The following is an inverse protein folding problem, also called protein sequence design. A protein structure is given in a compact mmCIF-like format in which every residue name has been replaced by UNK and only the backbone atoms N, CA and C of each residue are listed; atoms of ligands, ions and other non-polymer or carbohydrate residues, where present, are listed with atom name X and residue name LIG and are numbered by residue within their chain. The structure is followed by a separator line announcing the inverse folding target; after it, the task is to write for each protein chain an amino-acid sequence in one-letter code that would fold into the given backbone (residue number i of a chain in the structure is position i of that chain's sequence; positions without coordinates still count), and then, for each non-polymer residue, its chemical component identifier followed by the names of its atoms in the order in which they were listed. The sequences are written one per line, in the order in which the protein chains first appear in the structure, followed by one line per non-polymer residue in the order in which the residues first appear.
data_IF_928685758405
#
_entry.id   IF_928685758405
#
_cell.length_a   1.000
_cell.length_b   1.000
_cell.length_c   1.000
_cell.angle_alpha   90.00
_cell.angle_beta   90.00
_cell.angle_gamma   90.00
#
_symmetry.space_group_name_H-M   'P 1'
#
loop_
_entity.id
_entity.type
_entity.pdbx_description
1 polymer ?
#
# COMPACT_ATOMS: atom_id res chain seq x y z
N UNK A 1 28.37 -11.91 -1.17
CA UNK A 1 28.19 -13.18 -1.11
C UNK A 1 28.31 -13.94 -2.16
N UNK A 2 28.99 -14.39 -3.27
CA UNK A 2 29.31 -15.02 -4.36
C UNK A 2 28.75 -16.14 -4.78
N UNK A 3 28.48 -16.50 -5.95
CA UNK A 3 27.57 -16.86 -6.09
C UNK A 3 28.22 -17.98 -6.58
N UNK A 4 27.71 -19.32 -6.12
CA UNK A 4 28.53 -20.59 -6.48
C UNK A 4 28.89 -20.56 -8.22
N UNK A 5 29.51 -20.86 -8.65
CA UNK A 5 29.71 -21.27 -10.70
C UNK A 5 28.94 -22.27 -10.44
N UNK A 6 27.46 -22.37 -11.02
CA UNK A 6 26.77 -23.74 -11.89
C UNK A 6 25.08 -23.53 -11.48
N UNK A 7 25.21 -22.30 -10.69
CA UNK A 7 23.45 -21.96 -10.30
C UNK A 7 22.71 -21.11 -11.83
N UNK A 8 22.12 -21.44 -12.49
CA UNK A 8 21.57 -20.69 -13.27
C UNK A 8 20.88 -19.70 -13.15
N UNK A 9 20.73 -18.48 -13.55
CA UNK A 9 20.26 -16.94 -12.85
C UNK A 9 18.42 -17.32 -12.70
N UNK A 10 18.00 -17.20 -11.27
CA UNK A 10 16.48 -17.66 -11.29
C UNK A 10 15.52 -16.89 -12.52
N UNK A 11 15.10 -17.40 -12.60
CA UNK A 11 13.97 -16.95 -13.89
C UNK A 11 13.18 -15.93 -13.43
N UNK A 12 12.65 -15.00 -14.50
CA UNK A 12 12.11 -13.63 -13.76
C UNK A 12 10.66 -13.98 -13.14
N UNK A 13 9.95 -14.86 -13.90
CA UNK A 13 8.54 -15.46 -13.45
C UNK A 13 8.85 -16.01 -11.50
N UNK A 14 9.75 -16.55 -11.11
CA UNK A 14 10.20 -17.21 -10.07
C UNK A 14 10.77 -15.84 -8.93
N UNK A 15 11.50 -15.36 -9.20
CA UNK A 15 11.63 -13.91 -8.47
C UNK A 15 10.50 -13.01 -8.61
N UNK A 16 9.75 -12.83 -9.78
CA UNK A 16 8.70 -12.04 -9.21
C UNK A 16 7.10 -12.51 -7.94
N UNK A 17 7.01 -13.96 -8.37
CA UNK A 17 6.23 -14.78 -7.18
C UNK A 17 7.21 -14.54 -6.18
N UNK A 18 8.10 -14.90 -5.93
CA UNK A 18 8.97 -15.16 -4.32
C UNK A 18 8.51 -12.98 -3.99
N UNK A 19 9.01 -12.35 -4.81
CA UNK A 19 8.64 -10.59 -3.75
C UNK A 19 7.02 -10.30 -3.98
N UNK A 20 6.22 -10.59 -4.45
CA UNK A 20 4.91 -10.47 -4.85
C UNK A 20 4.15 -11.12 -3.05
N UNK A 21 4.51 -12.44 -2.84
CA UNK A 21 4.25 -13.07 -1.48
C UNK A 21 5.06 -12.26 -0.43
N UNK A 22 6.71 -12.15 -0.63
CA UNK A 22 6.94 -11.00 0.29
C UNK A 22 6.27 -10.03 0.91
N UNK A 23 5.92 -9.23 -0.38
CA UNK A 23 5.15 -8.23 -0.34
C UNK A 23 3.43 -8.41 0.25
N UNK A 24 3.07 -9.30 -0.21
CA UNK A 24 1.58 -9.84 0.60
C UNK A 24 1.94 -9.82 2.15
N UNK A 25 2.73 -10.67 2.66
CA UNK A 25 2.93 -11.10 3.79
C UNK A 25 3.25 -9.63 4.44
N UNK A 26 4.28 -8.67 3.82
CA UNK A 26 4.04 -7.36 4.57
C UNK A 26 3.21 -6.89 4.88
N UNK A 27 2.13 -6.76 3.59
CA UNK A 27 0.92 -6.30 4.27
C UNK A 27 0.19 -6.88 5.04
N UNK A 28 0.77 -7.73 5.78
CA UNK A 28 0.22 -8.06 7.08
C UNK A 28 -0.99 -9.48 6.78
N UNK A 29 -1.38 -10.27 5.32
CA UNK A 29 -1.98 -11.00 5.07
C UNK A 29 -1.62 -12.10 5.69
N UNK A 30 -2.43 -13.05 6.25
CA UNK A 30 -1.86 -14.15 6.97
C UNK A 30 -1.87 -15.19 5.24
N UNK A 31 -0.67 -16.17 5.57
CA UNK A 31 -0.67 -16.86 4.78
C UNK A 31 -1.32 -18.14 4.84
N UNK A 32 -2.51 -18.31 4.06
CA UNK A 32 -3.48 -19.87 4.31
C UNK A 32 -2.74 -21.33 3.99
N UNK A 33 -2.34 -21.14 2.23
CA UNK A 33 -1.22 -21.82 1.82
C UNK A 33 -1.07 -20.83 0.61
N UNK A 34 -0.10 -21.86 -0.37
CA UNK A 34 0.86 -21.52 -1.31
C UNK A 34 0.93 -22.92 -2.24
N UNK A 35 0.40 -22.86 -3.28
CA UNK A 35 0.72 -23.15 -4.94
C UNK A 35 -0.16 -25.04 -4.74
N UNK A 36 -1.23 -24.39 -4.23
CA UNK A 36 -2.18 -25.66 -4.34
C UNK A 36 -3.91 -25.36 -4.57
N UNK A 37 -4.77 -26.56 -4.78
CA UNK A 37 -5.70 -26.08 -5.72
C UNK A 37 -5.75 -25.72 -7.04
N UNK A 38 -4.44 -25.33 -7.57
CA UNK A 38 -4.38 -24.19 -8.79
C UNK A 38 -4.30 -22.88 -8.42
N UNK A 39 -4.30 -22.49 -7.30
CA UNK A 39 -3.93 -21.50 -6.98
C UNK A 39 -2.53 -20.70 -6.59
N UNK A 40 -1.96 -19.71 -7.07
CA UNK A 40 -0.47 -19.30 -6.49
C UNK A 40 -0.32 -19.48 -5.16
N UNK A 41 -1.22 -18.78 -4.24
CA UNK A 41 -1.23 -18.23 -2.64
C UNK A 41 -2.98 -17.77 -2.65
N UNK A 42 -2.99 -18.15 -1.07
CA UNK A 42 -4.50 -17.74 -0.61
C UNK A 42 -4.01 -17.03 0.93
N UNK A 43 -4.71 -15.90 1.03
CA UNK A 43 -4.59 -15.59 2.57
C UNK A 43 -5.37 -14.77 3.38
N UNK A 44 -5.44 -14.65 4.42
CA UNK A 44 -6.59 -13.70 5.20
C UNK A 44 -5.99 -12.06 4.85
N UNK A 45 -6.93 -11.16 4.99
CA UNK A 45 -6.34 -9.90 4.75
C UNK A 45 -6.67 -9.52 6.41
N UNK A 46 -5.48 -8.21 6.67
CA UNK A 46 -5.34 -7.44 7.91
C UNK A 46 -6.51 -7.42 8.73
N UNK A 47 -6.97 -7.88 10.15
CA UNK A 47 -8.58 -7.64 10.73
C UNK A 47 -8.55 -5.85 10.29
N UNK A 48 -9.78 -5.82 10.42
CA UNK A 48 -10.18 -4.19 10.35
C UNK A 48 -10.12 -3.71 11.48
N UNK A 49 -10.63 -4.53 13.01
CA UNK A 49 -10.81 -4.38 13.88
C UNK A 49 -9.38 -4.40 14.78
N UNK A 50 -8.70 -3.22 15.41
CA UNK A 50 -7.78 -3.43 16.43
C UNK A 50 -7.60 -4.27 17.73
N UNK A 51 -7.20 -5.11 17.58
CA UNK A 51 -7.26 -5.69 19.19
C UNK A 51 -5.73 -4.85 20.11
N UNK A 52 -6.56 -3.99 20.96
CA UNK A 52 -5.40 -4.01 22.27
C UNK A 52 -5.29 -4.91 23.27
N UNK A 53 -3.72 -5.36 23.11
CA UNK A 53 -3.30 -5.86 24.11
C UNK A 53 -3.64 -5.31 25.63
N UNK A 54 -4.06 -6.00 26.36
CA UNK A 54 -4.21 -5.07 27.60
C UNK A 54 -2.76 -4.93 28.33
N UNK A 55 -2.54 -3.76 28.34
CA UNK A 55 -1.16 -3.13 28.68
C UNK A 55 0.05 -2.65 27.81
N UNK A 56 -0.17 -3.26 26.11
CA UNK A 56 0.39 -2.68 25.30
C UNK A 56 -0.05 -1.67 24.42
N UNK A 57 1.12 -1.08 23.69
CA UNK A 57 1.19 -0.18 22.91
C UNK A 57 0.30 -0.58 21.76
N UNK A 58 -0.95 0.13 21.07
CA UNK A 58 -1.73 0.01 20.10
C UNK A 58 -0.99 -0.68 18.59
N UNK A 59 -0.67 -1.95 18.27
CA UNK A 59 -0.43 -2.16 16.88
C UNK A 59 -0.81 -1.99 16.09
N UNK A 60 -1.34 -0.80 15.37
CA UNK A 60 -2.23 -0.85 13.85
C UNK A 60 -1.66 -1.60 13.01
N UNK A 61 -2.37 -2.60 12.64
CA UNK A 61 -2.28 -3.55 11.75
C UNK A 61 -2.50 -2.64 10.38
N UNK A 62 -1.90 -3.28 9.42
CA UNK A 62 -2.27 -2.33 7.68
C UNK A 62 -3.39 -2.19 7.40
N UNK A 63 -3.63 -1.31 7.16
CA UNK A 63 -4.90 -1.22 6.80
C UNK A 63 -5.34 -2.32 5.20
N UNK A 64 -6.19 -2.93 5.17
CA UNK A 64 -6.26 -3.95 3.83
C UNK A 64 -6.37 -3.02 2.46
N UNK A 65 -5.67 -3.52 1.49
CA UNK A 65 -5.66 -2.66 0.46
C UNK A 65 -6.96 -2.56 -0.05
N UNK A 66 -7.62 -1.07 -0.61
CA UNK A 66 -8.50 -1.57 -1.30
C UNK A 66 -9.16 -1.65 -2.84
N UNK A 67 -8.36 -2.22 -3.45
CA UNK A 67 -8.38 -2.69 -4.17
C UNK A 67 -7.93 -4.63 -4.31
N UNK A 68 -9.01 -4.87 -3.19
CA UNK A 68 -8.76 -6.64 -2.70
C UNK A 68 -10.38 -7.07 -2.17
N UNK A 69 -10.52 -8.46 -1.95
CA UNK A 69 -12.05 -8.84 -1.27
C UNK A 69 -11.91 -8.71 -0.31
N UNK A 70 -12.94 -8.08 0.12
CA UNK A 70 -13.69 -8.39 1.47
C UNK A 70 -13.44 -9.38 2.13
N UNK A 71 -12.60 -10.26 2.29
CA UNK A 71 -11.91 -11.55 3.47
C UNK A 71 -10.86 -12.11 2.72
N UNK A 72 -10.87 -13.41 2.75
CA UNK A 72 -9.86 -14.60 2.13
C UNK A 72 -9.89 -14.45 0.58
N UNK A 73 -8.63 -14.14 0.39
CA UNK A 73 -8.78 -13.51 -0.54
C UNK A 73 -7.31 -14.62 -1.56
N UNK A 74 -8.02 -15.08 -2.55
CA UNK A 74 -7.34 -16.45 -3.67
C UNK A 74 -6.19 -15.20 -4.74
N UNK A 75 -4.85 -15.24 -4.66
CA UNK A 75 -4.01 -14.87 -5.62
C UNK A 75 -3.26 -15.58 -7.14
N UNK A 76 -3.62 -14.81 -7.76
CA UNK A 76 -2.90 -15.27 -9.38
C UNK A 76 -1.44 -14.62 -9.76
N UNK A 77 -0.47 -14.95 -9.42
CA UNK A 77 -0.01 -14.39 -10.51
C UNK A 77 0.73 -14.45 -11.75
N UNK A 78 0.85 -13.42 -12.50
CA UNK A 78 1.20 -13.19 -13.96
C UNK A 78 2.19 -12.32 -14.47
N UNK A 79 3.32 -12.82 -14.55
CA UNK A 79 4.84 -12.37 -15.23
C UNK A 79 5.29 -12.45 -16.79
N UNK A 80 5.06 -11.27 -17.27
CA UNK A 80 6.05 -11.41 -18.54
C UNK A 80 4.75 -11.37 -20.09
N UNK A 81 4.01 -11.11 -20.00
CA UNK A 81 2.86 -12.08 -21.34
C UNK A 81 2.37 -10.65 -21.82
N UNK A 82 1.80 -10.72 -22.87
CA UNK A 82 0.09 -10.47 -23.51
C UNK A 82 -0.62 -10.85 -22.06
N UNK A 83 -1.06 -10.14 -21.28
CA UNK A 83 -2.66 -10.67 -20.36
C UNK A 83 -4.00 -11.09 -20.83
N UNK A 84 -4.16 -12.39 -21.17
CA UNK A 84 -5.79 -12.59 -21.61
C UNK A 84 -6.58 -12.57 -20.35
N UNK A 85 -7.36 -11.11 -19.68
CA UNK A 85 -7.22 -10.91 -18.48
C UNK A 85 -8.91 -11.18 -18.43
N UNK A 86 -9.58 -11.17 -19.05
CA UNK A 86 -10.98 -12.03 -19.19
C UNK A 86 -10.80 -13.64 -19.23
N UNK A 87 -9.98 -14.27 -19.81
CA UNK A 87 -9.90 -15.62 -19.37
C UNK A 87 -9.42 -15.84 -17.84
N UNK A 88 -8.08 -15.08 -17.52
CA UNK A 88 -7.68 -15.35 -16.45
C UNK A 88 -8.30 -15.00 -15.35
N UNK A 89 -9.37 -14.01 -15.60
CA UNK A 89 -10.47 -13.97 -14.47
C UNK A 89 -11.41 -15.13 -14.61
N UNK A 90 -11.69 -15.69 -15.44
CA UNK A 90 -12.86 -16.62 -15.74
C UNK A 90 -12.14 -18.04 -14.97
N UNK A 91 -11.65 -18.28 -15.43
CA UNK A 91 -10.05 -19.17 -14.58
C UNK A 91 -10.39 -19.49 -13.11
N UNK A 92 -9.58 -17.98 -12.54
CA UNK A 92 -9.47 -17.80 -10.92
C UNK A 92 -11.11 -17.99 -11.14
N UNK A 93 -11.85 -17.52 -11.13
CA UNK A 93 -13.44 -17.71 -10.50
C UNK A 93 -14.22 -18.95 -9.94
N UNK A 94 -13.43 -19.99 -11.32
CA UNK A 94 -13.56 -21.28 -11.48
C UNK A 94 -12.79 -22.08 -10.49
N UNK A 95 -11.92 -21.85 -10.18
CA UNK A 95 -10.85 -22.17 -8.92
C UNK A 95 -11.75 -21.85 -7.83
N UNK A 96 -12.11 -20.80 -7.24
CA UNK A 96 -12.63 -20.40 -6.36
C UNK A 96 -13.56 -20.90 -6.05
N UNK A 97 -14.76 -21.09 -7.30
CA UNK A 97 -16.08 -21.85 -6.74
C UNK A 97 -15.73 -23.11 -6.66
N UNK A 98 -15.07 -24.08 -7.31
CA UNK A 98 -14.45 -25.90 -7.15
C UNK A 98 -14.10 -25.76 -5.67
N UNK A 99 -12.95 -25.04 -4.65
CA UNK A 99 -13.09 -25.00 -3.14
C UNK A 99 -13.73 -24.90 -2.38
N UNK A 100 -14.49 -23.58 -2.95
CA UNK A 100 -15.57 -23.14 -2.06
C UNK A 100 -16.63 -24.13 -2.05
N UNK A 101 -16.63 -24.46 -3.22
CA UNK A 101 -18.15 -25.61 -3.36
C UNK A 101 -17.85 -27.00 -2.35
N UNK A 102 -16.15 -27.21 -1.92
CA UNK A 102 -15.78 -28.22 -0.90
C UNK A 102 -15.93 -27.53 0.31
N UNK A 103 -17.05 -27.52 0.84
CA UNK A 103 -16.63 -26.67 2.44
C UNK A 103 -15.70 -27.69 3.54
N UNK A 104 -15.40 -28.98 3.27
CA UNK A 104 -14.55 -29.60 3.85
C UNK A 104 -13.17 -29.54 4.03
N UNK A 105 -12.51 -28.57 2.75
CA UNK A 105 -11.14 -28.19 2.70
C UNK A 105 -10.94 -26.80 3.34
N UNK A 106 -10.03 -26.71 4.07
CA UNK A 106 -9.68 -25.50 5.42
C UNK A 106 -9.23 -24.54 4.68
N UNK A 107 -9.35 -24.50 3.41
CA UNK A 107 -9.23 -23.10 2.69
C UNK A 107 -10.70 -22.22 1.86
N UNK A 108 -11.74 -23.38 2.36
CA UNK A 108 -12.84 -22.82 1.47
C UNK A 108 -13.71 -21.46 2.61
N UNK A 109 -13.78 -20.75 1.54
CA UNK A 109 -14.86 -19.55 1.85
C UNK A 109 -14.00 -18.26 1.46
N UNK A 110 -13.11 -18.23 0.54
CA UNK A 110 -12.68 -17.53 -0.15
C UNK A 110 -13.53 -16.46 -0.49
N UNK A 111 -13.26 -15.31 -0.38
CA UNK A 111 -14.34 -13.92 -0.92
C UNK A 111 -13.95 -13.67 -2.23
N UNK A 112 -12.84 -13.58 -2.43
CA UNK A 112 -12.81 -13.35 -4.11
C UNK A 112 -11.15 -13.63 -4.87
N UNK A 113 -10.64 -12.93 -5.68
CA UNK A 113 -9.53 -13.15 -6.12
C UNK A 113 -8.66 -11.72 -6.39
N UNK A 114 -7.32 -11.78 -6.38
CA UNK A 114 -6.72 -10.54 -7.09
C UNK A 114 -5.56 -11.16 -8.05
N UNK A 115 -5.17 -10.71 -8.97
CA UNK A 115 -4.54 -11.13 -10.04
C UNK A 115 -3.27 -10.23 -10.13
N UNK A 116 -2.20 -10.57 -9.73
CA UNK A 116 -0.95 -9.47 -9.73
C UNK A 116 -0.13 -9.94 -10.93
N UNK A 117 0.59 -8.74 -11.28
CA UNK A 117 1.15 -8.68 -12.66
C UNK A 117 2.35 -7.63 -12.69
N UNK A 118 3.62 -8.03 -13.40
CA UNK A 118 4.51 -7.04 -13.97
C UNK A 118 4.31 -5.91 -15.04
N UNK A 119 2.59 -6.23 -15.76
CA UNK A 119 2.58 -5.32 -16.92
C UNK A 119 1.46 -3.88 -16.20
N UNK A 120 1.49 -2.79 -16.84
CA UNK A 120 0.65 -2.13 -16.53
C UNK A 120 -0.63 -2.13 -17.14
N UNK A 121 -1.55 -2.05 -16.57
CA UNK A 121 -3.11 -2.68 -17.19
C UNK A 121 -3.44 -0.74 -17.47
N UNK A 122 -4.23 -1.00 -18.67
CA UNK A 122 -5.18 0.59 -19.01
C UNK A 122 -6.03 0.35 -17.44
N UNK A 123 -6.65 1.85 -17.16
CA UNK A 123 -7.72 1.57 -15.94
C UNK A 123 -8.78 1.24 -16.40
N UNK A 124 -9.25 1.59 -17.92
CA UNK A 124 -10.57 1.24 -17.93
C UNK A 124 -10.53 0.03 -18.05
N UNK A 125 -9.63 -1.38 -18.25
CA UNK A 125 -9.53 -3.13 -17.99
C UNK A 125 -9.69 -3.18 -16.96
N UNK A 126 -9.12 -2.61 -15.76
CA UNK A 126 -9.01 -2.37 -14.52
C UNK A 126 -10.25 -2.51 -13.89
N UNK A 127 -11.34 -1.76 -14.49
CA UNK A 127 -12.69 -1.25 -14.22
C UNK A 127 -13.29 -2.22 -14.44
N UNK A 128 -12.92 -2.48 -16.10
CA UNK A 128 -13.76 -3.85 -16.47
C UNK A 128 -14.03 -4.98 -15.81
N UNK A 129 -12.58 -5.35 -15.47
CA UNK A 129 -12.37 -6.38 -14.78
C UNK A 129 -13.15 -6.39 -13.21
N UNK A 130 -13.27 -5.36 -12.62
CA UNK A 130 -13.80 -5.70 -11.44
C UNK A 130 -15.34 -5.28 -11.31
N UNK A 131 -16.06 -4.91 -12.41
CA UNK A 131 -17.33 -4.80 -12.69
C UNK A 131 -17.93 -6.26 -13.06
N UNK A 132 -17.21 -6.80 -13.70
CA UNK A 132 -17.77 -8.61 -14.27
C UNK A 132 -17.15 -9.35 -13.74
N UNK A 133 -15.98 -9.52 -13.17
CA UNK A 133 -15.16 -10.74 -12.32
C UNK A 133 -15.26 -11.08 -10.71
N UNK A 134 -15.50 -9.64 -9.57
CA UNK A 134 -15.40 -9.34 -8.64
C UNK A 134 -13.84 -10.42 -8.51
N UNK A 135 -12.88 -10.14 -9.46
CA UNK A 135 -11.58 -9.90 -9.21
C UNK A 135 -10.84 -8.60 -9.34
N UNK A 136 -10.14 -8.47 -8.87
CA UNK A 136 -9.14 -7.36 -8.51
C UNK A 136 -7.87 -7.47 -8.78
N UNK A 137 -7.47 -6.51 -9.78
CA UNK A 137 -6.14 -6.10 -10.63
C UNK A 137 -5.13 -5.85 -9.96
N UNK A 138 -3.65 -6.17 -9.35
CA UNK A 138 -2.30 -5.21 -8.85
C UNK A 138 -1.55 -4.67 -9.86
N UNK A 139 -1.89 -4.35 -11.00
CA UNK A 139 -0.79 -4.09 -11.85
C UNK A 139 0.09 -3.34 -11.45
N UNK A 140 1.54 -3.19 -12.32
CA UNK A 140 3.00 -2.66 -12.00
C UNK A 140 2.78 -1.64 -11.39
N UNK A 141 1.68 -0.34 -11.45
CA UNK A 141 1.34 0.76 -10.44
C UNK A 141 1.13 0.80 -9.03
N UNK A 142 0.09 -0.25 -8.76
CA UNK A 142 -0.43 -0.89 -7.48
C UNK A 142 0.84 -1.39 -6.60
N UNK A 143 1.67 -2.54 -7.31
CA UNK A 143 2.40 -3.10 -6.82
C UNK A 143 3.67 -2.24 -6.56
N UNK A 144 3.78 -1.42 -7.02
CA UNK A 144 4.86 -0.01 -7.10
C UNK A 144 4.09 1.12 -5.60
N UNK A 145 3.09 1.08 -5.50
CA UNK A 145 2.20 1.88 -4.44
C UNK A 145 2.35 1.26 -2.95
N UNK A 146 1.75 -0.28 -3.36
CA UNK A 146 1.49 -1.14 -2.34
C UNK A 146 2.86 -1.35 -1.48
N UNK A 147 4.46 -1.49 -2.34
CA UNK A 147 5.27 -1.89 -1.76
C UNK A 147 5.95 -0.69 -0.87
N UNK A 148 5.28 1.04 -1.64
CA UNK A 148 6.08 2.09 -1.05
C UNK A 148 5.37 2.26 0.11
N UNK A 149 4.08 1.79 0.34
CA UNK A 149 3.51 1.36 1.89
C UNK A 149 4.63 0.91 3.11
N UNK A 150 4.64 -0.11 2.15
CA UNK A 150 5.53 -1.67 3.14
C UNK A 150 7.09 -0.51 3.36
N UNK A 151 7.46 -0.17 2.64
CA UNK A 151 8.88 0.66 2.86
C UNK A 151 8.71 1.98 3.79
N UNK A 152 7.79 2.33 3.75
CA UNK A 152 7.74 3.34 4.54
C UNK A 152 7.29 2.88 5.85
N UNK A 153 6.43 2.00 6.34
CA UNK A 153 6.12 1.57 7.38
C UNK A 153 7.50 1.06 8.11
N UNK A 154 8.16 -0.01 7.23
CA UNK A 154 9.30 -0.26 7.58
C UNK A 154 10.63 0.86 7.96
N UNK A 155 10.33 1.38 7.14
CA UNK A 155 11.60 2.84 8.00
C UNK A 155 11.37 3.63 9.02
N UNK A 156 9.68 3.70 9.57
CA UNK A 156 9.62 4.62 10.51
C UNK A 156 9.14 3.34 11.89
N UNK A 157 9.51 1.95 11.57
CA UNK A 157 9.71 1.27 12.20
C UNK A 157 10.53 1.12 13.40
N UNK A 158 10.68 1.76 14.40
CA UNK A 158 11.47 1.91 15.23
C UNK A 158 11.41 0.92 16.91
N UNK A 159 11.54 0.55 17.73
CA UNK A 159 11.47 0.48 19.33
C UNK A 159 10.82 1.45 19.30
N UNK A 160 9.49 0.97 20.04
CA UNK A 160 8.62 1.83 21.32
C UNK A 160 8.15 3.18 19.71
N UNK A 161 8.19 3.52 18.72
CA UNK A 161 7.65 4.13 18.05
C UNK A 161 6.02 3.41 17.56
N UNK A 162 5.64 3.54 17.52
CA UNK A 162 3.85 3.28 17.63
C UNK A 162 3.35 3.90 15.78
N UNK A 163 3.12 3.27 14.63
CA UNK A 163 3.03 3.67 13.24
C UNK A 163 1.14 3.31 13.68
N UNK A 164 0.83 4.48 13.23
CA UNK A 164 -0.55 4.19 13.12
C UNK A 164 -1.24 4.43 11.61
N UNK A 165 -2.35 3.57 11.39
CA UNK A 165 -3.08 4.15 9.80
C UNK A 165 -4.25 4.01 10.19
N UNK A 166 -4.91 4.93 9.53
CA UNK A 166 -6.18 5.41 9.77
C UNK A 166 -7.09 5.81 7.53
N UNK A 167 -8.14 5.42 7.78
CA UNK A 167 -8.77 5.85 6.53
C UNK A 167 -9.36 7.25 6.91
N UNK A 168 -8.52 8.16 5.32
CA UNK A 168 -9.39 9.55 5.88
C UNK A 168 -10.96 10.24 5.07
N UNK A 169 -10.84 9.00 3.90
CA UNK A 169 -12.24 9.26 3.23
C UNK A 169 -11.78 7.90 2.62
N UNK A 170 -13.14 7.76 1.36
CA UNK A 170 -13.14 5.96 0.95
C UNK A 170 -12.01 5.98 -0.19
N UNK A 171 -11.19 7.15 -0.40
CA UNK A 171 -9.94 6.76 -1.33
C UNK A 171 -8.69 6.91 -0.98
N UNK A 172 -8.60 7.79 0.59
CA UNK A 172 -7.65 7.95 0.92
C UNK A 172 -7.47 7.37 2.40
N UNK A 173 -6.07 7.06 2.98
CA UNK A 173 -5.62 6.69 4.13
C UNK A 173 -4.45 7.28 4.42
N UNK A 174 -3.78 7.70 5.85
CA UNK A 174 -2.94 7.96 6.27
C UNK A 174 -2.18 7.22 7.31
N UNK A 175 -0.86 7.00 7.15
CA UNK A 175 -0.09 6.05 7.95
C UNK A 175 0.72 7.56 8.27
N UNK A 176 0.88 7.17 10.02
CA UNK A 176 1.48 8.61 10.63
C UNK A 176 2.78 7.62 12.27
N UNK A 177 3.62 8.60 12.16
CA UNK A 177 4.50 8.39 13.29
C UNK A 177 4.95 9.25 14.32
N UNK A 178 5.07 9.21 15.05
CA UNK A 178 5.58 10.15 16.45
C UNK A 178 6.90 10.01 16.89
N UNK A 179 7.86 10.96 16.41
CA UNK A 179 9.38 10.71 16.94
C UNK A 179 9.80 11.63 17.41
N UNK A 180 10.65 11.80 18.40
CA UNK A 180 11.50 12.64 18.90
C UNK A 180 12.61 13.09 18.09
N UNK A 181 12.38 14.82 17.75
CA UNK A 181 13.45 15.20 17.04
C UNK A 181 14.75 16.09 17.99
N UNK A 182 16.10 15.00 17.67
CA UNK A 182 16.61 15.05 18.98
C UNK A 182 17.60 16.29 19.05
N UNK A 183 17.24 17.34 18.27
CA UNK A 183 18.39 18.65 18.02
C UNK A 183 17.17 19.91 18.47
N UNK A 184 16.17 19.79 18.58
CA UNK A 184 15.26 21.14 19.55
C UNK A 184 14.38 20.75 20.13
N UNK A 185 14.58 19.83 21.17
CA UNK A 185 12.92 20.11 21.89
C UNK A 185 11.66 19.84 21.02
N UNK A 186 11.83 19.47 20.21
CA UNK A 186 10.77 19.73 19.51
C UNK A 186 10.20 18.00 19.34
N UNK A 187 8.72 18.00 18.55
CA UNK A 187 8.19 16.87 18.50
C UNK A 187 8.54 16.51 16.82
N UNK A 188 8.67 15.29 16.01
CA UNK A 188 8.45 15.26 14.67
C UNK A 188 7.20 14.32 14.59
N UNK A 189 6.17 14.99 13.71
CA UNK A 189 6.01 14.21 13.11
C UNK A 189 6.05 13.24 11.79
N UNK A 190 5.98 11.96 11.49
CA UNK A 190 6.13 11.32 10.25
C UNK A 190 5.00 11.41 10.05
N UNK A 191 4.09 11.73 8.37
CA UNK A 191 2.70 11.73 7.51
C UNK A 191 3.18 11.44 6.27
N UNK A 192 2.21 10.09 5.98
CA UNK A 192 2.58 9.66 4.18
C UNK A 192 0.97 9.71 3.85
N UNK A 193 0.22 10.40 3.48
CA UNK A 193 -0.96 10.55 2.51
C UNK A 193 -0.58 9.70 1.18
N UNK A 194 -1.50 8.83 1.58
CA UNK A 194 -2.17 7.52 0.45
C UNK A 194 -3.46 7.84 -0.33
N UNK A 195 -3.22 8.25 -2.09
CA UNK A 195 -4.41 8.46 -2.27
C UNK A 195 -4.23 7.13 -3.57
N UNK A 196 -5.28 6.79 -3.16
CA UNK A 196 -5.89 4.95 -3.70
C UNK A 196 -6.60 5.28 -4.90
N UNK A 197 -7.11 6.03 -5.80
CA UNK A 197 -8.23 6.32 -6.46
C UNK A 197 -7.26 5.75 -8.20
N UNK A 198 -6.96 5.02 -8.14
CA UNK A 198 -6.53 4.58 -9.47
C UNK A 198 -7.45 4.99 -11.07
N UNK A 199 -8.43 5.33 -11.14
CA UNK A 199 -9.38 6.20 -12.25
C UNK A 199 -9.23 7.88 -12.02
N UNK A 200 -9.21 8.16 -11.09
CA UNK A 200 -9.05 9.99 -10.39
C UNK A 200 -8.09 10.24 -10.34
N UNK A 201 -6.87 11.47 -10.97
CA UNK A 201 -5.95 11.79 -10.66
C UNK A 201 -6.12 12.49 -9.51
N UNK A 202 -5.19 12.96 -8.16
CA UNK A 202 -5.36 13.96 -7.44
C UNK A 202 -5.25 15.22 -8.06
N UNK A 203 -6.16 16.06 -7.43
CA UNK A 203 -6.31 17.55 -7.91
C UNK A 203 -6.18 18.21 -6.88
N UNK A 204 -6.07 19.90 -6.97
CA UNK A 204 -5.96 20.72 -6.29
C UNK A 204 -7.29 20.41 -4.97
N UNK A 205 -8.18 20.55 -5.10
CA UNK A 205 -9.48 20.65 -4.21
C UNK A 205 -9.17 19.26 -3.11
N UNK A 206 -8.88 18.31 -3.66
CA UNK A 206 -8.85 16.49 -3.00
C UNK A 206 -7.59 17.34 -2.20
N UNK A 207 -6.52 17.75 -2.71
CA UNK A 207 -5.45 18.21 -2.43
C UNK A 207 -5.78 18.98 -0.86
N UNK A 208 -6.05 20.26 -0.97
CA UNK A 208 -6.43 20.71 -0.18
C UNK A 208 -7.38 19.94 0.96
N UNK A 209 -8.30 19.96 0.62
CA UNK A 209 -9.39 19.30 1.73
C UNK A 209 -8.42 17.83 2.37
N UNK A 210 -7.35 16.86 1.78
CA UNK A 210 -7.08 16.13 2.59
C UNK A 210 -5.96 16.60 3.70
N UNK A 211 -5.27 17.53 2.99
CA UNK A 211 -4.00 18.43 3.72
C UNK A 211 -4.82 19.16 5.07
N UNK A 212 -6.30 19.71 4.91
CA UNK A 212 -6.99 20.17 6.06
C UNK A 212 -7.40 19.37 7.10
N UNK A 213 -7.68 18.49 6.56
CA UNK A 213 -8.21 17.40 7.42
C UNK A 213 -6.90 16.25 8.42
N UNK A 214 -5.41 16.49 7.52
CA UNK A 214 -4.52 16.11 8.11
C UNK A 214 -4.49 17.23 9.48
N UNK A 215 -3.82 18.53 9.13
CA UNK A 215 -3.68 19.02 9.62
C UNK A 215 -4.62 18.98 10.95
N UNK A 216 -6.06 19.53 10.54
CA UNK A 216 -6.52 19.32 11.83
C UNK A 216 -6.34 17.96 13.02
N UNK A 217 -6.21 16.81 12.34
CA UNK A 217 -5.91 15.75 13.31
C UNK A 217 -4.73 15.45 14.17
N UNK A 218 -3.82 16.37 13.25
CA UNK A 218 -2.12 16.67 14.20
C UNK A 218 -2.49 17.69 15.32
N UNK A 219 -3.12 18.65 14.74
CA UNK A 219 -3.34 19.45 15.64
C UNK A 219 -4.18 18.89 16.98
N UNK A 220 -5.00 18.19 16.68
CA UNK A 220 -5.94 17.36 17.85
C UNK A 220 -4.64 16.68 18.74
N UNK A 221 -3.68 16.13 18.37
CA UNK A 221 -2.72 15.28 18.79
C UNK A 221 -2.02 16.07 19.57
N UNK A 222 -0.99 16.75 18.99
CA UNK A 222 -0.39 17.86 19.59
C UNK A 222 -0.82 18.94 20.48
N UNK A 223 -2.09 19.43 20.24
CA UNK A 223 -2.62 20.59 21.58
C UNK A 223 -2.45 20.22 22.54
N UNK A 224 -2.28 19.51 23.02
CA UNK A 224 -2.26 18.78 24.79
C UNK A 224 -0.14 18.55 24.71
N UNK A 225 0.63 18.60 23.76
CA UNK A 225 1.83 18.74 24.10
C UNK A 225 2.35 20.64 24.08
N UNK A 226 3.43 20.01 25.06
CA UNK A 226 3.93 21.80 25.37
C UNK A 226 5.05 21.90 24.08
N UNK A 227 5.55 20.77 23.44
CA UNK A 227 6.69 21.00 22.33
C UNK A 227 6.18 21.48 21.32
N UNK A 228 6.87 22.33 20.78
CA UNK A 228 6.57 22.92 18.95
C UNK A 228 6.80 21.24 18.31
N UNK A 229 5.63 21.31 16.90
CA UNK A 229 5.84 20.13 16.40
C UNK A 229 6.49 20.19 14.78
N UNK A 230 7.19 19.67 14.13
CA UNK A 230 7.37 19.57 13.04
C UNK A 230 6.71 18.75 12.28
N UNK A 231 5.90 19.17 10.71
CA UNK A 231 5.59 17.65 10.27
C UNK A 231 6.20 17.46 9.24
N UNK A 232 7.06 16.12 8.57
CA UNK A 232 7.23 15.23 7.22
C UNK A 232 6.17 14.68 6.92
N UNK A 233 5.95 15.09 5.16
CA UNK A 233 4.72 14.97 4.45
C UNK A 233 4.95 14.25 3.40
N UNK A 234 4.95 12.96 3.26
CA UNK A 234 5.16 12.47 2.11
C UNK A 234 3.52 12.00 1.34
N UNK A 235 3.15 12.54 -0.01
CA UNK A 235 2.27 11.95 -0.52
C UNK A 235 2.62 11.02 -1.92
N UNK A 236 1.58 10.18 -1.70
CA UNK A 236 1.50 8.88 -2.49
C UNK A 236 -0.10 9.12 -3.16
N UNK A 237 0.60 9.42 -4.83
CA UNK A 237 -1.00 9.00 -5.82
C UNK A 237 -0.80 8.19 -6.52
N UNK A 238 -1.88 7.15 -6.80
CA UNK A 238 -2.15 5.88 -7.21
C UNK A 238 -2.37 6.28 -8.80
N UNK A 239 -3.25 6.90 -9.49
CA UNK A 239 -3.58 7.93 -10.67
C UNK A 239 -2.79 8.48 -11.20
N UNK A 240 -1.56 8.97 -10.14
CA UNK A 240 -0.91 10.19 -10.55
C UNK A 240 -1.61 11.37 -9.90
N UNK A 241 -0.81 13.11 -10.53
CA UNK A 241 -1.99 13.99 -10.36
C UNK A 241 -2.26 15.23 -11.23
N UNK A 242 -2.81 16.22 -11.00
CA UNK A 242 -3.14 17.01 -12.16
C UNK A 242 -1.86 18.30 -11.79
N UNK A 243 -1.53 18.71 -13.13
CA UNK A 243 -0.33 19.80 -13.55
C UNK A 243 -0.52 20.75 -11.72
N UNK A 244 -1.78 21.53 -12.16
CA UNK A 244 -1.61 22.53 -10.74
C UNK A 244 -1.08 21.95 -9.83
N UNK A 245 -1.62 20.51 -9.15
CA UNK A 245 -0.97 19.96 -7.74
C UNK A 245 0.64 20.19 -8.34
N UNK A 246 1.30 19.61 -8.98
CA UNK A 246 2.70 19.24 -9.53
C UNK A 246 2.99 21.03 -9.22
N UNK A 247 2.79 21.95 -9.67
CA UNK A 247 2.95 23.50 -9.37
C UNK A 247 3.20 24.02 -8.03
N UNK A 248 2.02 23.81 -7.17
CA UNK A 248 1.55 24.45 -6.58
C UNK A 248 1.94 23.39 -5.14
N UNK A 249 1.79 22.22 -4.98
CA UNK A 249 2.20 21.60 -3.99
C UNK A 249 3.10 22.19 -2.98
N UNK A 250 4.25 22.45 -3.22
CA UNK A 250 4.74 23.09 -1.77
C UNK A 250 4.13 24.66 -1.52
N UNK A 251 3.65 25.26 -2.33
CA UNK A 251 2.65 26.83 -1.96
C UNK A 251 1.45 26.05 -0.67
N UNK A 252 1.24 25.05 -1.54
CA UNK A 252 -0.37 24.33 -0.65
C UNK A 252 -0.12 23.77 0.93
N UNK A 253 1.54 23.06 0.83
CA UNK A 253 1.57 22.66 2.21
C UNK A 253 1.93 23.99 3.08
N UNK A 254 2.13 24.65 2.08
CA UNK A 254 3.43 26.15 3.16
C UNK A 254 1.81 26.81 3.80
N UNK A 255 1.37 27.22 3.01
CA UNK A 255 -0.43 28.09 3.27
C UNK A 255 -1.21 26.99 4.21
N UNK A 256 -0.46 26.04 4.32
CA UNK A 256 -1.29 24.84 5.89
C UNK A 256 -0.76 24.59 6.52
N UNK A 257 0.73 25.53 7.00
CA UNK A 257 1.14 25.30 7.93
C UNK A 257 1.39 26.65 9.18
N UNK A 258 0.44 27.34 8.86
CA UNK A 258 0.44 28.52 10.08
C UNK A 258 -0.22 27.57 11.57
N UNK A 259 0.52 27.93 12.45
CA UNK A 259 -0.18 28.03 13.38
C UNK A 259 1.30 27.44 14.50
N UNK A 260 0.82 25.77 15.68
CA UNK A 260 1.66 25.18 16.32
C UNK A 260 2.34 23.96 15.65
N UNK A 261 2.01 24.24 14.50
CA UNK A 261 2.96 23.02 13.41
C UNK A 261 3.00 23.82 12.70
N UNK A 262 4.63 23.25 12.16
CA UNK A 262 5.43 24.10 11.08
C UNK A 262 5.51 22.45 10.31
N UNK A 263 5.13 22.50 9.01
CA UNK A 263 5.53 21.22 8.28
C UNK A 263 7.39 21.85 7.40
N UNK A 264 7.54 20.79 7.61
CA UNK A 264 9.26 20.78 7.48
C UNK A 264 8.98 20.46 5.40
N UNK A 265 9.30 21.92 4.78
CA UNK A 265 8.88 22.17 3.42
C UNK A 265 10.32 21.19 2.45
N UNK A 266 11.42 20.57 3.34
CA UNK A 266 12.56 20.05 2.76
C UNK A 266 11.97 18.35 2.54
N UNK A 267 10.94 18.45 3.70
CA UNK A 267 10.39 16.87 3.85
C UNK A 267 9.26 16.91 3.69
N UNK A 268 8.62 17.71 2.28
CA UNK A 268 7.12 17.54 1.65
C UNK A 268 7.48 17.05 0.56
N UNK A 269 6.64 15.45 0.06
CA UNK A 269 7.51 15.37 -1.52
C UNK A 269 6.05 14.78 -1.85
N UNK A 270 6.07 14.61 -2.82
CA UNK A 270 4.72 14.03 -4.23
C UNK A 270 5.50 12.22 -5.18
N UNK A 271 4.54 11.80 -4.96
CA UNK A 271 5.20 10.78 -5.38
C UNK A 271 3.99 10.08 -6.41
N UNK A 272 3.93 10.08 -7.64
CA UNK A 272 2.97 9.36 -8.96
C UNK A 272 2.92 8.28 -9.41
N UNK A 273 2.32 6.92 -9.69
CA UNK A 273 2.62 6.05 -9.38
C UNK A 273 1.90 5.06 -11.11
N UNK A 274 1.07 6.02 -11.75
CA UNK A 274 0.75 5.97 -12.84
C UNK A 274 1.92 5.86 -14.10
N UNK A 275 3.12 6.34 -13.69
CA UNK A 275 4.17 6.60 -14.66
C UNK A 275 5.05 5.04 -13.89
N UNK A 276 5.07 4.60 -13.16
CA UNK A 276 6.33 3.44 -12.00
C UNK A 276 6.75 2.74 -13.48
N UNK A 277 8.18 2.99 -13.04
CA UNK A 277 8.86 1.82 -13.94
C UNK A 277 8.96 1.02 -12.83
N UNK A 278 8.72 -0.56 -13.81
CA UNK A 278 8.77 -2.17 -12.96
C UNK A 278 10.25 -2.21 -12.38
N UNK A 279 11.42 -1.33 -12.31
CA UNK A 279 12.30 -1.37 -11.93
C UNK A 279 12.43 -0.91 -10.42
N UNK A 280 11.69 0.18 -10.02
CA UNK A 280 11.07 0.35 -9.13
C UNK A 280 10.94 -0.60 -7.83
N UNK A 281 10.06 -1.78 -7.99
CA UNK A 281 10.14 -2.72 -7.05
C UNK A 281 11.15 -3.40 -6.85
N UNK A 282 12.40 -3.31 -7.69
CA UNK A 282 13.41 -4.01 -7.69
C UNK A 282 14.49 -2.90 -6.69
N UNK A 283 14.20 -1.76 -6.74
CA UNK A 283 15.44 -0.99 -6.25
C UNK A 283 14.73 -0.50 -4.69
N UNK A 284 13.78 -0.95 -4.56
CA UNK A 284 13.25 -0.61 -2.73
C UNK A 284 13.62 -2.13 -2.12
N UNK A 285 13.20 -3.29 -2.87
CA UNK A 285 13.70 -4.21 -2.28
C UNK A 285 15.08 -4.33 -2.01
N UNK A 286 16.21 -4.17 -3.05
CA UNK A 286 17.28 -4.54 -2.58
C UNK A 286 18.12 -3.76 -1.78
N UNK A 287 17.33 -2.88 -1.32
CA UNK A 287 18.49 -1.62 -0.22
C UNK A 287 18.43 -2.43 1.59
N UNK A 288 17.39 -3.73 1.49
CA UNK A 288 17.47 -4.50 2.42
C UNK A 288 17.80 -5.75 2.96
N UNK A 289 18.38 -6.04 1.95
CA UNK A 289 18.97 -7.82 2.30
C UNK A 289 19.86 -7.21 3.51
N UNK A 290 20.28 -7.65 4.34
CA UNK A 290 21.24 -7.12 5.11
C UNK A 290 22.54 -7.97 4.64
#
# INVERSE_FOLDING_TARGET
MYERAGDLPPRKGDVFQKKLIELICDLEYKEICRRRFGLDFVAEPPPEKIDIPKGGVPQKVFLRPMFSPMGKTAFEFKAGAKLQLDQICEDLNEKIKKINANKRISVAGIAGGVIATDTKVPSREIKKTLEKHNVYLWDISILCFLTSKVFIRRKWAKPRVAIFEEKINEWASIMRCIGTYTRSNCLKFNVALYYQNPFIPLDLEMTEEMLSLITQRIQEIVRDLTLPTYVGLEVHSLSGTTEEVEENFRKIVKAQSQGLISYVEEEASLTCYDIAPWYCLLSIIKRYIP
#
